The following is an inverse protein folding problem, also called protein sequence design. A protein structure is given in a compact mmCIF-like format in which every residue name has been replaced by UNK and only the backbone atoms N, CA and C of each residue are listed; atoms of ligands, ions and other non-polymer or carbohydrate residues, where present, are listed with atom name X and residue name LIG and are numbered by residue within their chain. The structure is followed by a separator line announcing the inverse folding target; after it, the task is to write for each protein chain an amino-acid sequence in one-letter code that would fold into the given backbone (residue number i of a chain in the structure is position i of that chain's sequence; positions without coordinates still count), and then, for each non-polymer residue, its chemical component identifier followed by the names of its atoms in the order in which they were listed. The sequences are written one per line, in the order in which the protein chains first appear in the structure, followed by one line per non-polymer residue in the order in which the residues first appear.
data_IF_702727183020
#
_entry.id   IF_702727183020
#
_cell.length_a   1.000
_cell.length_b   1.000
_cell.length_c   1.000
_cell.angle_alpha   90.00
_cell.angle_beta   90.00
_cell.angle_gamma   90.00
#
_symmetry.space_group_name_H-M   'P 1'
#
loop_
_entity.id
_entity.type
_entity.pdbx_description
1 polymer ?
#
# COMPACT_ATOMS: atom_id res chain seq x y z
N UNK A 1 19.40 22.36 13.08
CA UNK A 1 20.30 21.10 12.67
C UNK A 1 20.36 19.68 13.42
N UNK A 2 19.68 20.00 14.65
CA UNK A 2 19.44 18.56 15.55
C UNK A 2 18.38 18.02 15.09
N UNK A 3 16.86 18.17 14.78
CA UNK A 3 16.04 17.89 14.54
C UNK A 3 15.53 17.01 13.06
N UNK A 4 15.98 17.72 11.69
CA UNK A 4 16.14 17.18 11.01
C UNK A 4 17.33 15.93 10.63
N UNK A 5 18.29 15.93 11.28
CA UNK A 5 19.50 14.35 11.34
C UNK A 5 18.75 13.64 11.88
N UNK A 6 17.75 13.79 13.56
CA UNK A 6 16.95 12.36 13.70
C UNK A 6 15.93 12.19 12.56
N UNK A 7 15.47 13.32 12.00
CA UNK A 7 14.01 12.43 11.24
C UNK A 7 15.19 11.67 9.97
N UNK A 8 15.99 11.84 9.16
CA UNK A 8 16.87 11.30 8.75
C UNK A 8 17.19 10.29 9.51
N UNK A 9 18.24 9.45 10.12
CA UNK A 9 18.05 8.52 11.19
C UNK A 9 17.27 7.72 11.08
N UNK A 10 15.67 8.16 11.71
CA UNK A 10 14.60 7.55 11.77
C UNK A 10 14.14 6.89 10.49
N UNK A 11 13.75 7.18 9.43
CA UNK A 11 13.62 6.75 8.24
C UNK A 11 14.61 5.80 7.93
N UNK A 12 16.39 6.34 7.81
CA UNK A 12 17.08 5.36 7.48
C UNK A 12 16.38 3.88 8.44
N UNK A 13 16.24 3.85 9.57
CA UNK A 13 16.33 2.44 10.63
C UNK A 13 15.28 1.72 9.74
N UNK A 14 14.21 2.90 9.43
CA UNK A 14 12.79 1.99 8.99
C UNK A 14 12.29 2.14 7.51
N UNK A 15 13.35 2.52 6.98
CA UNK A 15 13.21 2.90 5.58
C UNK A 15 12.25 1.59 4.52
N UNK A 16 11.95 0.16 4.56
CA UNK A 16 11.38 -0.17 4.18
C UNK A 16 9.54 -0.03 4.34
N UNK A 17 9.29 0.23 5.82
CA UNK A 17 8.37 0.83 5.87
C UNK A 17 8.06 1.91 5.71
N UNK A 18 8.95 3.21 5.60
CA UNK A 18 8.80 4.81 5.03
C UNK A 18 7.86 4.25 3.59
N UNK A 19 9.52 3.74 2.50
CA UNK A 19 8.57 3.34 1.11
C UNK A 19 7.46 2.52 1.10
N UNK A 20 7.04 1.32 1.46
CA UNK A 20 5.75 0.31 1.72
C UNK A 20 4.70 2.26 1.60
N UNK A 21 4.69 2.87 2.65
CA UNK A 21 3.99 3.58 2.91
C UNK A 21 3.94 4.86 2.30
N UNK A 22 4.89 5.31 1.15
CA UNK A 22 5.02 6.05 0.03
C UNK A 22 4.01 5.10 -1.14
N UNK A 23 4.21 3.64 -1.48
CA UNK A 23 3.70 3.21 -2.33
C UNK A 23 2.33 3.11 -2.22
N UNK A 24 1.96 2.95 -0.63
CA UNK A 24 0.84 2.37 -0.70
C UNK A 24 -0.39 3.93 -0.63
N UNK A 25 0.33 4.78 -0.30
CA UNK A 25 -0.56 6.08 -0.06
C UNK A 25 -0.43 6.78 -1.83
N UNK A 26 0.06 7.02 -2.60
CA UNK A 26 0.45 7.42 -4.09
C UNK A 26 -0.79 5.97 -4.66
N UNK A 27 -0.78 4.84 -4.66
CA UNK A 27 -1.32 3.69 -4.58
C UNK A 27 -3.35 4.31 -4.31
N UNK A 28 -3.60 4.16 -3.35
CA UNK A 28 -4.91 5.14 -2.19
C UNK A 28 -4.80 6.30 -3.41
N UNK A 29 -3.85 7.32 -3.22
CA UNK A 29 -4.35 8.36 -3.80
C UNK A 29 -5.07 8.53 -5.46
N UNK A 30 -4.15 7.32 -6.53
CA UNK A 30 -4.73 7.51 -7.90
C UNK A 30 -5.96 6.97 -8.05
N UNK A 31 -6.37 5.38 -6.86
CA UNK A 31 -7.54 5.35 -7.27
C UNK A 31 -9.11 5.96 -6.58
N UNK A 32 -8.34 6.61 -5.74
CA UNK A 32 -9.41 7.72 -5.00
C UNK A 32 -9.97 8.70 -6.37
N UNK A 33 -8.67 8.88 -6.90
CA UNK A 33 -8.81 10.36 -8.04
C UNK A 33 -9.57 9.91 -9.24
N UNK A 34 -9.77 8.29 -9.89
CA UNK A 34 -9.78 8.01 -10.99
C UNK A 34 -11.30 6.97 -10.45
N UNK A 35 -12.82 7.27 -10.13
CA UNK A 35 -13.55 6.22 -9.72
C UNK A 35 -14.19 5.50 -11.15
N UNK A 36 -13.11 5.57 -12.36
CA UNK A 36 -13.53 4.48 -13.27
C UNK A 36 -12.04 3.68 -13.58
N UNK A 37 -11.23 3.79 -12.42
CA UNK A 37 -10.52 2.98 -12.55
C UNK A 37 -10.94 1.44 -12.88
N UNK A 38 -11.57 0.91 -12.02
CA UNK A 38 -11.95 -0.51 -11.92
C UNK A 38 -13.03 -0.15 -12.86
N UNK A 39 -13.32 -0.51 -14.26
CA UNK A 39 -14.50 -0.74 -14.73
C UNK A 39 -15.20 -1.85 -15.29
N UNK A 40 -14.58 -2.76 -14.90
CA UNK A 40 -15.22 -4.57 -15.51
C UNK A 40 -14.80 -5.51 -14.52
N UNK A 41 -15.40 -6.09 -13.91
CA UNK A 41 -17.36 -6.12 -14.67
C UNK A 41 -18.53 -5.08 -13.78
N UNK A 42 -18.94 -4.71 -14.50
CA UNK A 42 -19.74 -3.45 -14.43
C UNK A 42 -20.77 -3.44 -13.17
N UNK A 43 -21.27 -4.51 -12.81
CA UNK A 43 -22.05 -5.20 -11.63
C UNK A 43 -21.03 -4.75 -10.15
N UNK A 44 -19.68 -4.48 -10.01
CA UNK A 44 -18.97 -4.77 -8.86
C UNK A 44 -18.25 -3.14 -9.44
N UNK A 45 -18.42 -2.52 -9.74
CA UNK A 45 -17.53 -1.00 -10.40
C UNK A 45 -17.67 -0.24 -9.15
N UNK A 46 -18.95 -0.09 -8.47
CA UNK A 46 -19.15 0.51 -7.64
C UNK A 46 -18.17 0.66 -6.18
N UNK A 47 -18.20 -0.79 -5.94
CA UNK A 47 -17.49 -1.94 -4.89
C UNK A 47 -15.95 -1.14 -4.97
N UNK A 48 -15.90 -1.82 -6.20
CA UNK A 48 -13.95 -1.88 -6.86
C UNK A 48 -13.37 -0.39 -6.72
N UNK A 49 -14.20 0.68 -6.86
CA UNK A 49 -13.77 2.06 -6.92
C UNK A 49 -14.46 2.52 -5.27
N UNK A 50 -14.60 2.40 -4.45
CA UNK A 50 -15.20 2.81 -3.10
C UNK A 50 -14.18 4.19 -2.61
N UNK A 51 -14.77 5.28 -2.18
CA UNK A 51 -13.72 6.22 -1.68
C UNK A 51 -13.29 5.98 -0.45
N UNK A 52 -14.10 4.68 0.12
CA UNK A 52 -13.63 4.35 1.62
C UNK A 52 -12.30 3.24 1.40
N UNK A 53 -12.72 2.85 0.87
CA UNK A 53 -11.52 1.62 0.69
C UNK A 53 -10.27 2.16 0.30
N UNK A 54 -10.22 2.93 -1.24
CA UNK A 54 -9.09 4.52 -1.11
C UNK A 54 -8.87 4.76 -0.29
N UNK A 55 -9.66 5.59 1.00
CA UNK A 55 -9.19 5.87 1.89
C UNK A 55 -8.41 5.72 3.03
N UNK A 56 -8.76 4.07 3.17
CA UNK A 56 -8.06 2.91 4.04
C UNK A 56 -7.03 2.99 3.50
N UNK A 57 -6.45 2.99 2.29
CA UNK A 57 -5.12 2.76 2.05
C UNK A 57 -4.29 3.93 2.00
N UNK A 58 -4.82 5.11 1.87
CA UNK A 58 -3.89 6.14 2.14
C UNK A 58 -3.98 6.20 3.60
N UNK A 59 -4.61 6.41 4.20
CA UNK A 59 -5.01 6.50 6.37
C UNK A 59 -3.81 5.46 6.38
N UNK A 60 -3.45 4.13 5.90
CA UNK A 60 -2.38 3.29 6.35
C UNK A 60 -0.96 3.61 5.99
N UNK A 61 -1.33 4.08 4.39
CA UNK A 61 0.18 4.53 4.26
C UNK A 61 0.44 5.45 4.84
N UNK A 62 -0.25 6.76 5.16
CA UNK A 62 0.61 7.23 5.97
C UNK A 62 0.62 7.54 7.65
N UNK A 63 -0.06 6.26 8.49
CA UNK A 63 0.33 5.72 9.63
C UNK A 63 1.52 5.12 9.25
N UNK A 64 2.03 4.03 7.93
CA UNK A 64 3.23 3.53 7.72
C UNK A 64 4.05 4.88 7.77
N UNK A 65 4.23 5.86 7.33
CA UNK A 65 5.39 6.98 7.18
C UNK A 65 5.60 7.06 8.41
N UNK A 66 4.42 7.87 9.11
CA UNK A 66 4.22 8.16 10.70
C UNK A 66 4.90 7.84 11.84
N UNK A 67 5.08 6.11 11.52
CA UNK A 67 5.85 5.03 12.36
C UNK A 67 7.12 5.06 11.91
N UNK A 68 7.39 5.10 10.52
CA UNK A 68 8.94 5.01 10.24
C UNK A 68 9.47 6.74 10.62
N UNK A 69 8.97 7.90 10.71
CA UNK A 69 9.47 8.95 10.88
C UNK A 69 9.39 9.41 12.35
N UNK A 70 8.46 8.55 13.46
CA UNK A 70 8.68 8.92 14.66
C UNK A 70 9.51 7.81 15.40
N UNK A 71 9.94 7.13 14.42
CA UNK A 71 11.05 5.37 15.44
C UNK A 71 9.88 5.35 16.04
N UNK A 72 9.11 4.18 15.45
CA UNK A 72 7.77 4.06 16.72
C UNK A 72 8.31 2.57 16.73
N UNK A 73 8.02 2.05 17.80
CA UNK A 73 8.25 0.41 18.19
C UNK A 73 7.42 -0.45 18.60
N UNK A 74 6.67 -0.40 18.42
CA UNK A 74 5.02 -0.95 18.40
C UNK A 74 5.11 -1.95 17.66
N UNK A 75 5.05 -2.94 18.07
CA UNK A 75 4.92 -4.53 17.14
C UNK A 75 3.30 -4.94 16.92
N UNK A 76 2.23 -4.42 17.76
CA UNK A 76 1.24 -4.38 17.13
C UNK A 76 0.78 -3.66 16.11
N UNK A 77 1.23 -2.31 16.54
CA UNK A 77 0.95 -1.02 15.04
C UNK A 77 1.73 -1.43 13.85
N UNK A 78 2.89 -1.47 13.93
CA UNK A 78 3.16 -2.41 12.63
C UNK A 78 2.53 -3.51 12.06
N UNK A 79 2.42 -4.81 12.98
CA UNK A 79 1.72 -5.61 12.06
C UNK A 79 0.48 -5.52 11.65
N UNK A 80 -0.49 -4.77 12.40
CA UNK A 80 -1.68 -4.29 11.94
C UNK A 80 -1.52 -3.56 10.58
N UNK A 81 -0.80 -2.19 10.81
CA UNK A 81 -0.57 -1.50 9.62
C UNK A 81 -0.17 -2.48 8.21
N UNK A 82 0.82 -3.14 8.46
CA UNK A 82 1.20 -4.19 7.37
C UNK A 82 -0.05 -5.26 7.29
N UNK A 83 -0.27 -5.67 7.88
CA UNK A 83 -1.35 -6.75 7.56
C UNK A 83 -2.60 -5.51 6.58
N UNK A 84 -3.40 -4.71 7.23
CA UNK A 84 -4.32 -3.78 6.19
C UNK A 84 -3.38 -3.65 4.90
N UNK A 85 -2.25 -3.23 4.42
CA UNK A 85 -1.03 -2.75 3.55
C UNK A 85 -1.42 -4.17 2.61
N UNK A 86 -1.36 -5.01 2.98
CA UNK A 86 -1.14 -6.80 2.36
C UNK A 86 -2.63 -7.04 1.70
N UNK A 87 -3.14 -6.75 2.64
CA UNK A 87 -4.96 -7.11 1.82
C UNK A 87 -5.56 -6.12 1.06
N UNK A 88 -5.13 -4.75 1.35
CA UNK A 88 -5.13 -4.18 0.29
C UNK A 88 -4.55 -4.29 -1.29
N UNK A 89 -3.89 -4.25 -1.16
CA UNK A 89 -2.68 -4.49 -2.22
C UNK A 89 -2.63 -5.68 -2.85
N UNK A 90 -2.99 -6.95 -2.13
CA UNK A 90 -3.65 -8.01 -2.39
C UNK A 90 -4.68 -8.16 -3.16
N UNK A 91 -5.84 -7.60 -2.73
CA UNK A 91 -7.33 -7.22 -3.78
C UNK A 91 -6.96 -6.68 -5.22
N UNK A 92 -5.80 -5.17 -4.80
CA UNK A 92 -5.83 -4.43 -5.96
C UNK A 92 -5.31 -5.62 -7.15
N UNK A 93 -3.99 -6.36 -6.55
CA UNK A 93 -3.47 -7.02 -7.89
C UNK A 93 -4.73 -7.79 -7.96
N UNK A 94 -5.54 -8.66 -7.96
CA UNK A 94 -6.73 -9.07 -7.73
C UNK A 94 -7.44 -8.93 -8.77
N UNK A 95 -7.97 -7.98 -8.41
CA UNK A 95 -8.88 -7.13 -9.80
C UNK A 95 -7.77 -6.54 -10.59
N UNK A 96 -6.67 -6.08 -10.81
CA UNK A 96 -5.86 -5.59 -12.24
C UNK A 96 -5.76 -6.87 -12.81
N UNK A 97 -5.77 -8.21 -12.45
CA UNK A 97 -5.35 -9.23 -13.04
C UNK A 97 -6.64 -9.93 -13.76
N UNK A 98 -7.70 -9.86 -12.77
CA UNK A 98 -9.16 -10.24 -13.26
C UNK A 98 -9.26 -9.29 -14.69
N UNK A 99 -9.08 -7.83 -14.60
CA UNK A 99 -9.58 -7.15 -15.77
C UNK A 99 -8.53 -7.26 -16.80
N UNK A 100 -7.23 -7.80 -16.23
CA UNK A 100 -6.51 -8.09 -17.54
C UNK A 100 -6.75 -8.80 -18.37
N UNK A 101 -7.24 -10.08 -17.79
CA UNK A 101 -7.33 -11.25 -18.28
C UNK A 101 -8.27 -11.08 -19.17
N UNK A 102 -9.84 -10.46 -18.17
CA UNK A 102 -11.08 -10.41 -18.64
C UNK A 102 -11.74 -9.64 -19.30
N UNK A 103 -11.15 -8.15 -18.92
CA UNK A 103 -11.34 -7.36 -19.60
C UNK A 103 -10.73 -6.65 -20.98
N UNK A 104 -9.20 -7.15 -21.29
CA UNK A 104 -7.91 -7.27 -22.38
C UNK A 104 -7.72 -5.97 -21.69
N UNK A 105 -6.99 -5.56 -20.89
CA UNK A 105 -6.59 -4.49 -20.62
C UNK A 105 -5.66 -4.49 -20.17
N UNK A 106 -4.36 -4.76 -21.42
CA UNK A 106 -2.64 -5.21 -21.39
C UNK A 106 -2.46 -4.75 -20.02
N UNK A 107 -2.42 -3.07 -20.14
CA UNK A 107 -2.07 -2.09 -19.59
C UNK A 107 -1.90 -2.46 -17.63
N UNK A 108 -3.16 -3.45 -17.50
CA UNK A 108 -3.08 -3.75 -16.05
C UNK A 108 -2.43 -4.99 -15.49
N UNK A 109 -2.04 -5.51 -16.30
CA UNK A 109 -1.38 -6.22 -16.35
C UNK A 109 0.34 -5.48 -15.63
N UNK A 110 0.65 -4.73 -15.99
CA UNK A 110 1.45 -3.95 -15.43
C UNK A 110 1.32 -3.73 -13.79
N UNK A 111 -0.06 -3.43 -14.09
CA UNK A 111 -0.22 -2.81 -12.43
C UNK A 111 -0.07 -4.07 -11.49
N UNK A 112 -0.65 -4.84 -12.27
CA UNK A 112 -0.68 -6.87 -11.14
C UNK A 112 0.51 -6.86 -10.59
N UNK A 113 1.55 -6.69 -11.34
CA UNK A 113 3.05 -6.86 -11.77
C UNK A 113 3.55 -5.93 -10.20
N UNK A 114 3.57 -5.27 -10.58
CA UNK A 114 4.11 -3.59 -9.39
C UNK A 114 3.27 -4.04 -8.48
N UNK A 115 1.75 -4.73 -8.06
CA UNK A 115 1.22 -4.76 -6.85
C UNK A 115 1.63 -6.20 -6.49
N UNK A 116 2.14 -7.53 -6.84
CA UNK A 116 2.77 -8.45 -6.74
C UNK A 116 4.41 -7.69 -6.00
N UNK A 117 4.97 -7.24 -6.23
CA UNK A 117 6.25 -6.47 -6.05
C UNK A 117 5.75 -5.82 -4.42
N UNK A 118 4.65 -4.66 -4.59
CA UNK A 118 4.54 -4.40 -3.37
C UNK A 118 4.21 -5.40 -2.22
N UNK A 119 3.47 -6.68 -2.60
CA UNK A 119 3.23 -7.43 -1.61
C UNK A 119 3.89 -8.44 -1.02
N UNK A 120 5.06 -8.41 -1.98
CA UNK A 120 5.78 -9.25 -1.68
C UNK A 120 6.78 -8.19 -0.78
N UNK A 121 6.97 -6.92 -0.86
CA UNK A 121 7.95 -6.43 -0.32
C UNK A 121 7.27 -6.12 1.27
N UNK A 122 5.94 -6.17 1.27
CA UNK A 122 5.18 -5.93 2.63
C UNK A 122 5.48 -7.28 3.58
N UNK A 123 5.09 -8.43 2.77
CA UNK A 123 5.05 -9.57 3.46
C UNK A 123 6.55 -9.80 3.78
N UNK A 124 7.50 -9.18 3.19
CA UNK A 124 9.06 -9.72 3.60
C UNK A 124 9.48 -8.65 4.94
N UNK A 125 9.21 -7.51 4.50
CA UNK A 125 9.42 -6.54 6.09
C UNK A 125 8.46 -7.22 6.99
N UNK A 126 7.47 -7.51 6.98
CA UNK A 126 6.39 -8.36 8.26
C UNK A 126 7.26 -9.45 8.55
N UNK A 127 8.28 -10.39 7.59
CA UNK A 127 8.31 -11.36 8.22
C UNK A 127 9.83 -10.82 9.16
N UNK A 128 10.31 -10.24 8.32
CA UNK A 128 12.31 -9.72 8.68
C UNK A 128 12.18 -8.66 9.87
N UNK A 129 11.24 -8.07 10.11
CA UNK A 129 11.14 -7.13 10.96
C UNK A 129 11.11 -7.56 12.39
N UNK A 130 12.59 -7.79 12.80
CA UNK A 130 13.05 -7.95 14.45
C UNK A 130 13.13 -6.96 15.55
N UNK A 131 11.98 -6.51 15.46
CA UNK A 131 11.88 -5.38 16.54
C UNK A 131 11.49 -5.90 18.08
N UNK A 132 12.81 -6.06 18.93
CA UNK A 132 12.58 -6.60 20.20
C UNK A 132 12.48 -5.53 20.87
#
# INVERSE_FOLDING_TARGET
MKRTHRIGSNISDNFQLFLIGLALSAMGILLWTDHTYFFWPPQFAGLMNDDGLDAVAVVTGFGLIYYAVTNEKSNTVAGVLLSISASFTGLVACIQLIHAIFAGQAPMFLGFILSCFLLAEILYTARTRDTR
#
